data_IF_428881220159
#
_entry.id   IF_428881220159
#
_cell.length_a   1.000
_cell.length_b   1.000
_cell.length_c   1.000
_cell.angle_alpha   90.00
_cell.angle_beta   90.00
_cell.angle_gamma   90.00
#
_symmetry.space_group_name_H-M   'P 1'
#
loop_
_entity.id
_entity.type
_entity.pdbx_description
1 polymer ?
#
# COMPACT_ATOMS: atom_id res chain seq x y z
N UNK A 1 -7.43 -3.72 -2.40
CA UNK A 1 -7.02 -2.70 -1.52
C UNK A 1 -6.30 -3.01 -0.38
N UNK A 2 -4.59 -2.89 -0.02
CA UNK A 2 -3.81 -3.29 1.22
C UNK A 2 -3.87 -2.45 1.89
N UNK A 3 -3.06 -2.48 3.30
CA UNK A 3 -2.51 -1.60 3.70
C UNK A 3 -1.62 -2.00 5.03
N UNK A 4 -0.71 -1.00 5.59
CA UNK A 4 0.45 -1.69 5.86
C UNK A 4 0.87 -0.28 7.10
N UNK A 5 0.92 -0.64 8.23
CA UNK A 5 1.82 0.45 9.30
C UNK A 5 2.93 0.32 9.62
N UNK A 6 3.71 1.02 9.06
CA UNK A 6 5.15 0.66 9.31
C UNK A 6 5.82 2.30 9.93
N UNK A 7 6.97 1.86 11.05
CA UNK A 7 6.94 2.80 11.88
C UNK A 7 5.84 3.93 12.22
N UNK A 8 6.32 5.28 11.32
CA UNK A 8 4.65 6.46 12.44
C UNK A 8 3.69 6.62 10.90
N UNK A 9 3.92 6.35 9.83
CA UNK A 9 3.35 6.02 8.64
C UNK A 9 2.19 5.22 8.32
N UNK A 10 1.64 4.82 7.38
CA UNK A 10 0.16 4.24 6.97
C UNK A 10 0.89 3.99 5.59
N UNK A 11 1.09 2.79 5.05
CA UNK A 11 1.12 2.65 3.66
C UNK A 11 -0.39 1.87 2.75
N UNK A 12 -0.33 2.42 1.97
CA UNK A 12 -1.40 2.30 1.02
C UNK A 12 -0.78 0.94 -0.40
N UNK A 13 -1.19 0.12 -0.49
CA UNK A 13 -0.82 -0.73 -1.83
C UNK A 13 -2.15 -0.62 -2.78
N UNK A 14 -2.27 0.42 -3.84
CA UNK A 14 -3.40 0.55 -5.10
C UNK A 14 -2.61 -0.18 -6.25
N UNK A 15 -3.39 -1.01 -6.62
CA UNK A 15 -3.05 -1.84 -7.60
C UNK A 15 -5.08 -1.54 -8.68
N UNK A 16 -4.57 -0.92 -9.71
CA UNK A 16 -5.45 -0.59 -10.73
C UNK A 16 -5.86 -1.84 -10.87
N UNK A 17 -7.59 -1.94 -11.19
CA UNK A 17 -8.38 -2.96 -11.94
C UNK A 17 -8.18 -3.33 -12.80
N UNK A 18 -8.58 -2.12 -13.69
CA UNK A 18 -8.18 -1.99 -15.36
C UNK A 18 -7.04 -3.14 -15.99
N UNK A 19 -5.97 -3.22 -15.21
CA UNK A 19 -4.54 -3.67 -15.36
C UNK A 19 -4.68 -4.85 -14.65
N UNK A 20 -5.48 -5.05 -13.39
CA UNK A 20 -5.40 -6.87 -12.91
C UNK A 20 -5.13 -8.01 -13.60
N UNK A 21 -6.12 -7.90 -14.96
CA UNK A 21 -6.13 -8.70 -16.05
C UNK A 21 -4.95 -8.72 -16.88
N UNK A 22 -4.27 -7.96 -16.82
CA UNK A 22 -3.13 -7.17 -17.48
C UNK A 22 -2.00 -8.60 -16.81
N UNK A 23 -0.72 -8.97 -17.64
CA UNK A 23 0.55 -9.53 -17.00
C UNK A 23 1.12 -8.88 -16.21
N UNK A 24 1.19 -7.49 -16.45
CA UNK A 24 2.08 -6.38 -15.38
C UNK A 24 1.02 -5.52 -15.27
N UNK A 25 0.08 -6.29 -13.82
CA UNK A 25 -0.47 -4.78 -13.29
C UNK A 25 0.07 -3.84 -12.23
N UNK A 26 0.05 -2.47 -13.21
CA UNK A 26 1.24 -1.27 -12.17
C UNK A 26 0.30 -1.34 -10.89
N UNK A 27 1.09 -1.35 -9.75
CA UNK A 27 0.52 -1.11 -8.73
C UNK A 27 1.41 0.36 -8.11
N UNK A 28 0.47 0.85 -7.22
CA UNK A 28 1.40 2.45 -6.90
C UNK A 28 1.25 2.28 -5.20
N UNK A 29 2.55 2.29 -4.97
CA UNK A 29 2.85 2.55 -2.68
C UNK A 29 2.34 4.04 -2.46
N UNK A 30 1.40 4.34 -2.03
CA UNK A 30 0.56 5.19 -1.65
C UNK A 30 1.74 5.58 0.41
N UNK A 31 1.87 6.73 0.66
CA UNK A 31 1.97 7.24 2.39
C UNK A 31 1.43 7.57 2.78
N UNK A 32 0.79 7.71 4.26
CA UNK A 32 -0.03 9.01 4.60
C UNK A 32 0.97 9.77 4.93
N UNK A 33 0.63 11.26 4.53
CA UNK A 33 1.57 12.54 4.37
C UNK A 33 1.01 13.79 5.46
N UNK A 34 -0.78 13.25 6.34
CA UNK A 34 -1.33 14.11 7.16
C UNK A 34 -0.93 13.82 8.68
N UNK A 35 -0.51 15.37 8.88
CA UNK A 35 -0.15 15.07 10.56
C UNK A 35 -1.56 15.87 11.01
N UNK A 36 -2.98 16.22 10.15
CA UNK A 36 -3.59 16.62 10.96
C UNK A 36 -4.98 15.98 11.20
N UNK A 37 -5.37 15.50 12.47
CA UNK A 37 -6.78 14.61 12.55
C UNK A 37 -8.03 14.30 12.13
N UNK A 38 -8.70 15.48 10.86
CA UNK A 38 -9.33 14.99 10.16
C UNK A 38 -9.31 14.92 8.51
N UNK A 39 -8.13 14.68 7.92
CA UNK A 39 -7.91 14.71 6.40
C UNK A 39 -6.98 13.72 5.98
N UNK A 40 -6.87 12.53 5.84
CA UNK A 40 -6.12 11.52 5.54
C UNK A 40 -5.56 11.80 3.79
N UNK A 41 -4.55 12.45 4.11
CA UNK A 41 -3.68 13.05 2.67
C UNK A 41 -2.68 11.67 2.50
N UNK A 42 -2.97 11.06 1.23
CA UNK A 42 -1.21 10.25 0.60
C UNK A 42 -1.10 11.06 -0.77
N UNK A 43 0.28 10.57 -0.19
CA UNK A 43 1.02 10.85 -1.88
C UNK A 43 1.59 9.36 -1.93
N UNK A 44 1.83 9.78 -3.34
CA UNK A 44 3.06 8.15 -4.09
C UNK A 44 3.86 8.34 -3.48
N UNK A 45 4.27 7.36 -3.00
CA UNK A 45 6.08 7.37 -3.33
C UNK A 45 7.05 7.35 -4.43
N UNK A 46 8.21 8.22 -4.30
CA UNK A 46 8.95 8.23 -5.74
C UNK A 46 10.24 7.44 -5.41
N UNK A 47 10.66 7.03 -4.05
CA UNK A 47 11.76 6.48 -3.70
C UNK A 47 11.62 5.05 -3.87
N UNK A 48 12.51 4.76 -4.46
CA UNK A 48 12.58 3.03 -5.63
C UNK A 48 13.10 2.30 -4.15
N UNK A 49 14.30 2.79 -3.09
CA UNK A 49 13.88 1.88 -2.17
C UNK A 49 13.38 2.19 -0.97
N UNK A 50 12.49 3.07 -0.91
CA UNK A 50 11.34 3.15 0.16
C UNK A 50 10.48 1.83 -0.27
N UNK A 51 10.03 1.68 -1.97
CA UNK A 51 8.39 1.39 -2.28
C UNK A 51 9.31 -0.03 -2.17
N UNK A 52 10.96 -0.35 -2.34
CA UNK A 52 10.70 -1.67 -2.45
C UNK A 52 10.91 -2.68 -1.06
N UNK A 53 11.14 -1.87 -0.18
CA UNK A 53 11.29 -2.33 1.25
C UNK A 53 9.75 -2.39 1.30
N UNK A 54 8.81 -1.42 1.66
CA UNK A 54 7.36 -1.53 1.91
C UNK A 54 6.22 -2.17 1.02
N UNK A 55 7.00 -2.53 -0.37
CA UNK A 55 6.28 -3.98 -1.09
C UNK A 55 7.14 -5.50 -0.13
N UNK A 56 8.29 -5.63 0.05
CA UNK A 56 8.45 -6.46 0.79
C UNK A 56 7.38 -6.41 2.15
N UNK A 57 7.38 -5.54 2.56
CA UNK A 57 6.53 -6.00 4.16
C UNK A 57 5.25 -5.96 3.91
N UNK A 58 4.69 -5.67 2.61
CA UNK A 58 3.08 -5.97 1.87
C UNK A 58 3.19 -7.37 1.70
N UNK A 59 4.03 -8.11 1.01
CA UNK A 59 4.26 -9.34 1.04
C UNK A 59 4.44 -10.25 1.90
N UNK A 60 4.75 -9.79 3.09
CA UNK A 60 5.48 -10.52 4.23
C UNK A 60 3.99 -10.58 5.07
N UNK A 61 3.17 -9.54 5.36
CA UNK A 61 2.03 -9.23 5.94
C UNK A 61 0.73 -9.79 4.96
N UNK A 62 1.16 -10.27 3.70
CA UNK A 62 -0.17 -10.86 3.04
C UNK A 62 0.43 -12.40 3.17
N UNK A 63 1.18 -12.63 3.46
CA UNK A 63 1.31 -14.25 3.97
C UNK A 63 0.89 -14.39 5.14
N UNK A 64 0.51 -13.71 6.43
CA UNK A 64 -0.24 -13.78 7.49
C UNK A 64 -1.36 -13.13 7.66
N UNK A 65 -2.16 -12.48 6.80
CA UNK A 65 -3.21 -11.74 6.81
C UNK A 65 -4.38 -11.95 5.22
N UNK A 66 -4.23 -12.96 5.05
CA UNK A 66 -5.64 -13.20 4.09
C UNK A 66 -6.91 -13.96 4.88
N UNK A 67 -7.18 -12.88 6.48
CA UNK A 67 -8.10 -12.94 6.41
C UNK A 67 -9.37 -12.17 6.26
N UNK A 68 -9.66 -11.83 4.95
CA UNK A 68 -10.36 -10.73 4.39
C UNK A 68 -11.84 -11.32 4.59
N UNK A 69 -12.34 -10.62 5.80
CA UNK A 69 -13.68 -10.73 5.70
C UNK A 69 -14.50 -9.57 5.29
N UNK A 70 -14.86 -9.45 4.02
CA UNK A 70 -15.88 -8.84 3.92
C UNK A 70 -17.38 -8.96 4.02
N UNK A 71 -17.82 -7.65 4.83
CA UNK A 71 -19.08 -8.12 5.54
C UNK A 71 -20.06 -7.83 3.69
#
# INVERSE_FOLDING_TARGET
MDSIKYENARYLLVIEKEFMDEEEAEAFILRETSESSNDFLYETLEDSDEIDKIAALFEESSKDSYDIKLD
#
